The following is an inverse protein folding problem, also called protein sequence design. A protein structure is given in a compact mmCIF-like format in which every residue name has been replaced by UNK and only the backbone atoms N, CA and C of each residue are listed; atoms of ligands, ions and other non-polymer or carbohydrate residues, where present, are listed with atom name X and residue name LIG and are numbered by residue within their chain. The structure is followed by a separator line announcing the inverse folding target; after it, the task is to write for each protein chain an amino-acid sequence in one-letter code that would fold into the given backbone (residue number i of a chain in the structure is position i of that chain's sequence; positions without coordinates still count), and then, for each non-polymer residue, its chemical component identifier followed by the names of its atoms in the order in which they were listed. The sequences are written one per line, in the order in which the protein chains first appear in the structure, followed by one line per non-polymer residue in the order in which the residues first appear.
data_IF_743498107861
#
_entry.id   IF_743498107861
#
_cell.length_a   1.000
_cell.length_b   1.000
_cell.length_c   1.000
_cell.angle_alpha   90.00
_cell.angle_beta   90.00
_cell.angle_gamma   90.00
#
_symmetry.space_group_name_H-M   'P 1'
#
loop_
_entity.id
_entity.type
_entity.pdbx_description
1 polymer ?
#
# COMPACT_ATOMS: atom_id res chain seq x y z
N UNK A 1 -48.68 -0.42 -74.73
CA UNK A 1 -49.10 0.79 -73.83
C UNK A 1 -48.83 0.90 -72.33
N UNK A 2 -48.34 2.20 -71.99
CA UNK A 2 -47.73 2.54 -70.99
C UNK A 2 -46.06 1.86 -70.59
N UNK A 3 -45.01 2.17 -70.61
CA UNK A 3 -44.74 3.20 -69.23
C UNK A 3 -44.14 2.57 -68.39
N UNK A 4 -43.01 2.97 -67.72
CA UNK A 4 -41.43 3.68 -67.53
C UNK A 4 -40.23 2.56 -67.06
N UNK A 5 -38.91 2.54 -66.82
CA UNK A 5 -38.13 3.44 -67.29
C UNK A 5 -36.87 2.95 -67.67
N UNK A 6 -35.90 3.64 -67.39
CA UNK A 6 -34.60 3.17 -67.40
C UNK A 6 -33.59 3.89 -66.30
N UNK A 7 -32.53 3.37 -66.25
CA UNK A 7 -31.32 3.47 -65.13
C UNK A 7 -30.79 1.84 -64.49
N UNK A 8 -30.06 1.42 -64.86
CA UNK A 8 -28.33 1.24 -65.49
C UNK A 8 -27.73 1.99 -64.01
N UNK A 9 -26.65 0.94 -63.61
CA UNK A 9 -26.15 1.57 -62.49
C UNK A 9 -25.30 0.24 -61.73
N UNK A 10 -24.07 -0.08 -62.14
CA UNK A 10 -23.52 -1.37 -61.84
C UNK A 10 -22.47 -0.46 -60.91
N UNK A 11 -22.05 -0.37 -59.50
CA UNK A 11 -21.12 -0.16 -59.13
C UNK A 11 -20.34 -0.78 -58.19
N UNK A 12 -19.20 -1.86 -58.91
CA UNK A 12 -18.44 -2.70 -57.94
C UNK A 12 -17.66 -1.20 -57.13
N UNK A 13 -17.75 -1.64 -55.50
CA UNK A 13 -17.18 -1.05 -54.39
C UNK A 13 -17.21 -1.63 -53.12
N UNK A 14 -15.85 -2.03 -52.78
CA UNK A 14 -15.26 -2.52 -51.64
C UNK A 14 -16.13 -2.83 -50.30
N UNK A 15 -15.88 -4.03 -50.04
CA UNK A 15 -16.19 -3.84 -48.20
C UNK A 15 -15.42 -3.45 -47.78
N UNK A 16 -15.92 -2.16 -47.09
CA UNK A 16 -14.69 -1.20 -46.17
C UNK A 16 -14.81 -2.50 -44.73
N UNK A 17 -13.97 -3.08 -44.59
CA UNK A 17 -13.29 -3.78 -43.42
C UNK A 17 -12.75 -2.96 -42.63
N UNK A 18 -13.09 -1.66 -42.08
CA UNK A 18 -12.93 -0.99 -40.84
C UNK A 18 -11.65 -1.75 -39.78
N UNK A 19 -10.79 -2.36 -40.22
CA UNK A 19 -9.89 -2.48 -38.69
C UNK A 19 -9.54 -1.06 -38.38
N UNK A 20 -10.34 -0.45 -37.35
CA UNK A 20 -10.47 0.43 -36.65
C UNK A 20 -9.99 -0.21 -35.43
N UNK A 21 -9.26 0.12 -34.49
CA UNK A 21 -8.68 0.10 -33.48
C UNK A 21 -9.43 -0.66 -32.00
N UNK A 22 -9.94 -1.30 -31.53
CA UNK A 22 -10.83 -2.29 -30.28
C UNK A 22 -9.68 -1.50 -29.61
N UNK A 23 -9.86 -0.36 -28.64
CA UNK A 23 -8.69 0.27 -28.17
C UNK A 23 -9.50 1.73 -27.48
N UNK A 24 -10.90 1.26 -26.10
CA UNK A 24 -11.34 2.29 -25.84
C UNK A 24 -12.48 1.98 -24.90
N UNK A 25 -12.48 0.44 -24.34
CA UNK A 25 -13.58 -0.11 -23.93
C UNK A 25 -13.22 -0.58 -22.51
N UNK A 26 -12.16 0.28 -21.62
CA UNK A 26 -11.68 -0.26 -20.75
C UNK A 26 -10.21 0.77 -20.31
N UNK A 27 -10.69 2.10 -20.53
CA UNK A 27 -9.78 2.87 -19.60
C UNK A 27 -10.67 3.34 -18.36
N UNK A 28 -10.81 2.70 -17.72
CA UNK A 28 -11.32 2.93 -15.99
C UNK A 28 -9.86 2.46 -15.50
N UNK A 29 -8.60 2.91 -15.30
CA UNK A 29 -7.21 3.15 -14.86
C UNK A 29 -7.29 4.23 -14.13
N UNK A 30 -7.55 3.62 -12.46
CA UNK A 30 -7.25 4.77 -11.82
C UNK A 30 -6.26 6.09 -11.79
N UNK A 31 -6.68 7.53 -11.69
CA UNK A 31 -5.36 8.24 -11.88
C UNK A 31 -4.30 8.33 -10.91
N UNK A 32 -2.56 8.58 -11.81
CA UNK A 32 -2.26 8.42 -10.82
C UNK A 32 -1.55 7.23 -9.71
N UNK A 33 -1.51 6.22 -11.04
CA UNK A 33 -0.96 5.05 -10.42
C UNK A 33 0.20 4.76 -11.42
N UNK A 34 1.42 3.95 -11.44
CA UNK A 34 2.61 3.62 -11.42
C UNK A 34 2.55 1.58 -12.27
N UNK A 35 1.74 0.92 -10.97
CA UNK A 35 1.50 -0.36 -11.49
C UNK A 35 -0.25 -0.64 -11.85
N UNK A 36 -0.37 -1.62 -12.76
CA UNK A 36 -1.70 -1.98 -12.95
C UNK A 36 -2.19 -3.05 -12.03
N UNK A 37 -3.41 -3.10 -12.30
CA UNK A 37 -4.46 -3.43 -11.24
C UNK A 37 -3.79 -4.79 -10.70
N UNK A 38 -4.15 -5.10 -9.44
CA UNK A 38 -3.37 -6.62 -8.93
C UNK A 38 -3.62 -8.07 -8.93
N UNK A 39 -3.41 -8.38 -9.96
CA UNK A 39 -4.14 -10.05 -9.91
C UNK A 39 -4.47 -11.19 -9.15
N UNK A 40 -3.90 -11.08 -7.78
CA UNK A 40 -4.42 -11.44 -6.72
C UNK A 40 -5.25 -10.79 -5.66
N UNK A 41 -6.06 -10.00 -6.02
CA UNK A 41 -6.65 -9.03 -5.16
C UNK A 41 -7.79 -9.90 -5.12
N UNK A 42 -8.59 -9.69 -4.27
CA UNK A 42 -9.39 -11.06 -3.77
C UNK A 42 -11.07 -10.12 -3.98
N UNK A 43 -11.28 -8.98 -4.08
CA UNK A 43 -12.42 -8.63 -4.77
C UNK A 43 -12.14 -7.04 -5.16
N UNK A 44 -12.89 -6.43 -5.79
CA UNK A 44 -12.99 -5.19 -5.76
C UNK A 44 -12.30 -4.14 -4.88
N UNK A 45 -11.51 -3.03 -5.11
CA UNK A 45 -10.91 -2.17 -4.07
C UNK A 45 -12.28 -1.19 -3.29
N UNK A 46 -13.43 -1.43 -3.78
CA UNK A 46 -15.11 -0.20 -2.83
C UNK A 46 -15.21 -1.50 -2.03
N UNK A 47 -14.80 -3.07 -2.54
CA UNK A 47 -15.57 -4.56 -1.96
C UNK A 47 -14.57 -4.61 -0.39
N UNK A 48 -13.66 -4.20 -0.08
CA UNK A 48 -12.45 -4.21 0.72
C UNK A 48 -12.78 -3.25 1.98
N UNK A 49 -12.27 -3.69 2.84
CA UNK A 49 -12.52 -3.43 4.39
C UNK A 49 -11.27 -1.70 4.33
N UNK A 50 -10.00 -2.78 4.00
CA UNK A 50 -8.98 -1.56 3.75
C UNK A 50 -8.77 -1.04 2.34
N UNK A 51 -8.26 0.28 2.18
CA UNK A 51 -7.54 1.17 1.06
C UNK A 51 -7.09 -0.34 -0.04
N UNK A 52 -7.29 -0.23 -1.04
CA UNK A 52 -6.81 -1.33 -2.17
C UNK A 52 -6.02 -0.43 -3.68
N UNK A 53 -6.03 -1.34 -4.64
CA UNK A 53 -6.06 -0.72 -6.09
C UNK A 53 -6.13 0.72 -6.12
N UNK A 54 -5.94 2.11 -6.21
CA UNK A 54 -6.65 3.38 -7.11
C UNK A 54 -7.05 3.84 -6.04
N UNK A 55 -6.85 3.17 -4.48
CA UNK A 55 -8.19 4.50 -3.81
C UNK A 55 -6.69 5.14 -3.17
N UNK A 56 -7.58 6.24 -2.44
CA UNK A 56 -6.52 7.28 -2.07
C UNK A 56 -6.51 6.62 -0.01
N UNK A 57 -4.83 6.43 0.40
CA UNK A 57 -4.58 6.46 1.69
C UNK A 57 -4.88 7.61 2.81
N UNK A 58 -6.33 6.58 3.86
CA UNK A 58 -6.74 8.02 4.74
C UNK A 58 -5.36 8.61 5.12
N UNK A 59 -6.11 9.87 5.24
CA UNK A 59 -5.45 10.81 6.02
C UNK A 59 -4.56 10.33 7.70
N UNK A 60 -3.78 10.78 8.46
CA UNK A 60 -3.63 10.71 9.50
C UNK A 60 -2.52 10.67 9.76
N UNK A 61 -2.02 11.64 11.38
CA UNK A 61 -0.97 12.45 11.66
C UNK A 61 -0.56 11.55 13.11
N UNK A 62 0.66 11.19 13.20
CA UNK A 62 1.03 10.38 14.22
C UNK A 62 2.59 10.71 14.77
N UNK A 63 2.14 10.47 16.12
CA UNK A 63 3.73 10.70 16.38
C UNK A 63 4.65 9.85 16.03
N UNK A 64 6.06 9.47 16.04
CA UNK A 64 7.22 8.79 15.70
C UNK A 64 7.58 8.88 17.51
N UNK A 65 7.70 7.99 18.22
CA UNK A 65 8.46 8.09 19.26
C UNK A 65 10.13 8.23 19.18
N UNK A 66 10.82 7.57 17.80
CA UNK A 66 11.86 7.22 17.82
C UNK A 66 12.79 8.62 17.31
N UNK A 67 12.27 9.41 16.66
CA UNK A 67 11.94 10.56 16.31
C UNK A 67 11.35 11.64 16.59
N UNK A 68 11.98 13.09 16.52
CA UNK A 68 11.10 14.55 17.07
C UNK A 68 9.96 14.86 16.11
N UNK A 69 10.18 14.32 15.16
CA UNK A 69 8.74 14.78 14.27
C UNK A 69 7.81 13.94 14.11
N UNK A 70 6.26 14.18 13.90
CA UNK A 70 5.21 13.67 13.56
C UNK A 70 4.94 12.78 12.24
N UNK A 71 4.71 12.03 11.80
CA UNK A 71 4.13 12.04 10.29
C UNK A 71 2.53 12.08 9.78
N UNK A 72 2.61 13.46 9.00
CA UNK A 72 0.91 13.15 8.31
C UNK A 72 1.24 12.21 7.13
N UNK A 73 -0.26 11.36 7.14
CA UNK A 73 -0.22 10.66 5.75
C UNK A 73 -0.29 11.53 4.61
N UNK A 74 -1.00 12.58 5.04
CA UNK A 74 -1.55 13.78 3.84
C UNK A 74 -0.93 14.42 2.79
N UNK A 75 0.38 14.87 3.33
CA UNK A 75 1.43 15.07 2.92
C UNK A 75 2.81 14.00 2.60
N UNK A 76 2.73 12.85 2.61
CA UNK A 76 3.83 12.26 2.00
C UNK A 76 4.48 12.36 0.82
N UNK A 77 5.56 12.79 0.20
CA UNK A 77 6.72 12.98 -0.98
C UNK A 77 7.35 11.89 -0.96
N UNK A 78 7.08 10.46 -0.46
CA UNK A 78 8.03 9.02 -0.84
C UNK A 78 6.86 8.17 -1.20
N UNK A 79 7.45 7.18 -1.81
CA UNK A 79 6.45 6.03 -1.50
C UNK A 79 6.70 5.27 -0.10
N UNK A 80 5.35 5.05 0.12
CA UNK A 80 5.79 4.80 1.39
C UNK A 80 5.00 3.17 1.46
N UNK A 81 5.31 1.91 2.58
CA UNK A 81 5.29 1.17 3.07
C UNK A 81 4.58 1.27 4.12
N UNK A 82 3.33 0.72 4.25
CA UNK A 82 2.35 1.20 5.67
C UNK A 82 1.94 -0.43 6.56
N UNK A 83 2.01 -0.20 7.38
CA UNK A 83 0.77 -1.51 7.99
C UNK A 83 1.26 -1.48 9.47
N UNK A 84 0.25 -2.06 9.77
CA UNK A 84 -0.48 -2.17 11.71
C UNK A 84 -0.09 -3.15 12.31
N UNK A 85 0.77 -3.06 13.63
CA UNK A 85 1.36 -4.27 14.28
C UNK A 85 1.31 -4.02 15.94
N UNK A 86 1.56 -4.86 16.93
CA UNK A 86 2.06 -4.73 18.10
C UNK A 86 3.51 -5.45 18.66
N UNK A 87 4.17 -4.12 18.81
CA UNK A 87 5.34 -4.94 19.60
C UNK A 87 5.43 -6.45 20.49
N UNK A 88 4.76 -6.60 21.27
CA UNK A 88 4.49 -7.46 22.22
C UNK A 88 3.75 -8.69 21.49
N UNK A 89 3.62 -9.16 20.07
CA UNK A 89 3.04 -9.89 19.23
C UNK A 89 4.28 -10.87 19.09
N UNK A 90 3.80 -12.33 19.68
CA UNK A 90 4.80 -13.56 19.56
C UNK A 90 5.11 -14.47 18.10
N UNK A 91 4.32 -14.08 17.63
CA UNK A 91 4.40 -14.51 15.81
C UNK A 91 4.08 -13.65 14.55
N UNK A 92 2.91 -13.26 14.17
CA UNK A 92 3.18 -13.18 12.84
C UNK A 92 3.54 -11.16 12.68
N UNK A 93 3.30 -10.31 13.54
CA UNK A 93 3.83 -9.01 13.27
C UNK A 93 5.32 -9.33 13.09
N UNK A 94 5.97 -10.23 13.87
CA UNK A 94 7.50 -10.58 13.80
C UNK A 94 8.10 -10.86 12.68
N UNK A 95 7.07 -12.06 11.89
CA UNK A 95 7.21 -12.51 10.88
C UNK A 95 7.62 -11.33 9.97
N UNK A 96 6.24 -10.50 9.47
CA UNK A 96 5.76 -9.57 8.78
C UNK A 96 7.41 -8.17 8.73
N UNK A 97 7.79 -7.74 10.21
CA UNK A 97 8.24 -6.48 10.16
C UNK A 97 9.62 -7.22 9.59
N UNK A 98 10.29 -8.29 10.16
CA UNK A 98 11.43 -9.01 9.30
C UNK A 98 11.50 -9.21 7.84
N UNK A 99 10.10 -9.70 6.87
CA UNK A 99 9.84 -9.46 5.93
C UNK A 99 10.14 -8.40 5.50
N UNK A 100 9.72 -7.03 5.82
CA UNK A 100 9.67 -5.29 5.53
C UNK A 100 11.35 -4.84 5.86
N UNK A 101 11.68 -5.32 6.52
CA UNK A 101 13.03 -5.69 6.83
C UNK A 101 14.41 -5.72 5.68
N UNK A 102 13.83 -6.97 5.26
CA UNK A 102 14.97 -7.50 4.21
C UNK A 102 14.23 -6.58 2.68
N UNK A 103 13.00 -5.93 2.87
CA UNK A 103 12.60 -5.20 1.93
C UNK A 103 13.62 -3.31 2.20
N UNK A 104 13.75 -3.26 2.98
CA UNK A 104 14.57 -1.93 3.49
C UNK A 104 15.59 -2.26 2.99
N UNK A 105 16.47 -3.68 3.09
CA UNK A 105 17.41 -3.71 2.92
C UNK A 105 18.01 -3.62 1.58
N UNK A 106 17.11 -4.13 0.50
CA UNK A 106 16.98 -4.60 -0.68
C UNK A 106 16.68 -2.91 -1.28
N UNK A 107 15.85 -1.83 -0.94
CA UNK A 107 15.71 -0.25 -1.08
C UNK A 107 16.84 0.22 -1.00
N UNK A 108 17.35 0.13 0.05
CA UNK A 108 18.82 0.79 0.72
C UNK A 108 20.08 0.51 -0.12
N UNK A 109 20.31 -0.99 -0.80
CA UNK A 109 20.91 -1.05 -1.38
C UNK A 109 21.05 -0.90 -2.92
N UNK A 110 19.57 -0.35 -3.05
CA UNK A 110 19.42 0.23 -4.83
C UNK A 110 19.44 1.69 -4.91
N UNK A 111 20.08 2.20 -3.67
CA UNK A 111 19.96 3.53 -3.61
C UNK A 111 18.33 4.31 -3.13
N UNK A 112 17.69 3.72 -3.06
CA UNK A 112 16.12 4.32 -3.09
C UNK A 112 15.76 4.51 -1.80
N UNK A 113 16.67 4.92 -0.69
CA UNK A 113 16.57 5.11 0.56
C UNK A 113 15.53 6.03 0.83
N UNK A 114 16.06 7.68 0.22
CA UNK A 114 15.42 8.64 0.41
C UNK A 114 14.05 8.56 -0.68
N UNK A 115 14.01 7.52 -1.29
CA UNK A 115 12.11 7.70 -2.37
C UNK A 115 11.41 6.59 -1.14
N UNK A 116 11.60 5.92 -0.51
CA UNK A 116 10.99 4.97 -0.04
C UNK A 116 10.70 5.27 1.69
N UNK A 117 9.48 5.27 2.18
CA UNK A 117 9.63 5.23 3.66
C UNK A 117 8.49 3.79 4.18
N UNK A 118 8.87 3.55 5.36
CA UNK A 118 8.25 2.17 5.90
C UNK A 118 7.98 2.80 7.21
N UNK A 119 6.14 2.83 6.85
CA UNK A 119 5.72 3.21 8.22
C UNK A 119 4.65 1.92 9.07
N UNK A 120 5.53 1.53 10.41
CA UNK A 120 4.72 0.68 11.17
C UNK A 120 4.18 1.02 12.18
N UNK A 121 2.36 0.91 11.97
CA UNK A 121 1.57 1.87 13.14
C UNK A 121 1.57 0.52 14.18
N UNK A 122 1.93 1.64 15.45
CA UNK A 122 1.12 0.69 16.45
C UNK A 122 -0.31 0.59 17.38
N UNK A 123 -1.13 -0.61 17.22
CA UNK A 123 -2.54 -0.44 17.75
C UNK A 123 -2.35 -1.21 19.00
N UNK A 124 -0.99 -1.25 20.04
CA UNK A 124 -0.80 -0.77 21.40
C UNK A 124 -0.13 -0.40 21.63
N UNK A 125 -0.59 1.33 21.79
CA UNK A 125 0.43 2.42 22.46
C UNK A 125 0.69 2.35 23.89
N UNK A 126 -0.15 1.41 24.68
CA UNK A 126 -0.42 1.38 26.19
C UNK A 126 0.99 0.67 26.37
N UNK A 127 1.90 -0.17 25.66
CA UNK A 127 2.80 -1.19 25.80
C UNK A 127 3.63 -0.78 25.12
N UNK A 128 3.60 -0.54 23.74
CA UNK A 128 4.64 -0.12 23.12
C UNK A 128 4.90 1.36 22.87
N UNK A 129 6.13 1.63 23.87
CA UNK A 129 6.57 2.65 24.31
C UNK A 129 7.78 2.86 23.03
N UNK A 130 8.91 4.07 23.67
CA UNK A 130 9.70 4.15 22.79
C UNK A 130 10.87 3.10 22.63
N UNK A 131 11.45 2.48 24.21
CA UNK A 131 11.85 1.53 24.37
C UNK A 131 11.69 0.12 23.48
N UNK A 132 10.39 -0.26 24.48
CA UNK A 132 10.12 -1.26 23.50
C UNK A 132 10.05 -1.30 21.72
N UNK A 133 9.95 0.10 21.32
CA UNK A 133 9.71 -0.16 19.50
C UNK A 133 11.27 -0.03 19.45
N UNK A 134 12.43 0.82 20.26
CA UNK A 134 13.72 -0.14 19.43
C UNK A 134 13.78 -1.31 19.81
N UNK A 135 13.63 -2.12 20.84
CA UNK A 135 14.06 -3.22 20.85
C UNK A 135 13.03 -4.41 19.78
N UNK A 136 11.69 -3.73 19.42
CA UNK A 136 11.16 -4.76 18.02
C UNK A 136 12.29 -4.16 16.72
N UNK A 137 12.66 -3.09 16.59
CA UNK A 137 13.37 -2.61 15.29
C UNK A 137 14.88 -3.79 15.47
N UNK A 138 15.64 -3.58 16.61
CA UNK A 138 16.55 -4.79 16.74
C UNK A 138 16.44 -6.26 16.00
N UNK A 139 15.21 -6.30 17.17
CA UNK A 139 14.76 -7.49 17.11
C UNK A 139 14.02 -8.10 15.51
N UNK A 140 13.36 -7.30 14.64
CA UNK A 140 13.11 -8.04 13.18
C UNK A 140 14.15 -7.30 12.57
N UNK A 141 15.24 -6.53 12.51
CA UNK A 141 16.53 -6.42 11.78
C UNK A 141 16.43 -4.74 10.98
N UNK A 142 14.90 -4.39 11.30
CA UNK A 142 15.05 -2.82 10.46
C UNK A 142 15.99 -1.92 10.97
N UNK A 143 16.67 -1.75 10.18
CA UNK A 143 17.54 -0.60 10.00
C UNK A 143 17.41 1.34 10.46
N UNK A 144 16.98 1.42 11.56
CA UNK A 144 16.64 2.84 12.14
C UNK A 144 18.02 3.74 11.78
N UNK A 145 18.92 3.48 11.40
CA UNK A 145 19.97 4.43 10.98
C UNK A 145 19.98 4.85 9.20
N UNK A 146 19.47 4.22 8.62
CA UNK A 146 18.77 4.85 7.47
C UNK A 146 17.91 5.39 7.27
N UNK A 147 17.47 5.75 8.08
CA UNK A 147 16.00 7.38 8.80
C UNK A 147 14.70 6.94 7.44
N UNK A 148 14.91 6.41 6.77
CA UNK A 148 13.57 5.38 6.29
C UNK A 148 12.24 4.85 7.02
N UNK A 149 12.71 4.28 7.67
CA UNK A 149 12.30 3.06 9.15
C UNK A 149 11.39 4.15 10.07
N UNK A 150 9.95 4.13 10.26
CA UNK A 150 9.19 5.53 10.82
C UNK A 150 8.05 4.27 12.03
N UNK A 151 8.25 4.58 13.15
CA UNK A 151 7.04 3.57 14.36
C UNK A 151 6.29 4.52 14.83
N UNK A 152 5.25 4.40 14.62
CA UNK A 152 3.99 5.37 14.83
C UNK A 152 3.15 4.61 15.35
N UNK A 153 2.98 5.94 16.92
CA UNK A 153 2.28 5.44 18.11
C UNK A 153 1.14 6.66 18.17
N UNK A 154 0.02 5.86 18.19
CA UNK A 154 -1.08 6.46 18.48
C UNK A 154 -1.20 7.17 19.77
N UNK A 155 -2.09 8.26 20.47
CA UNK A 155 -1.88 8.75 21.64
C UNK A 155 -2.52 7.45 22.60
N UNK A 156 -3.37 6.87 21.70
CA UNK A 156 -4.01 5.76 22.88
C UNK A 156 -4.68 4.84 22.58
N UNK A 157 -5.72 3.58 23.05
CA UNK A 157 -6.46 2.85 22.28
C UNK A 157 -6.95 2.89 21.27
N UNK A 158 -8.10 3.79 21.80
CA UNK A 158 -9.19 5.15 21.27
C UNK A 158 -8.24 5.04 19.86
N UNK A 159 -7.16 5.96 20.24
CA UNK A 159 -6.40 6.52 18.48
C UNK A 159 -6.01 5.68 17.99
N UNK A 160 -5.53 4.20 18.59
CA UNK A 160 -5.04 3.40 17.82
C UNK A 160 -6.28 2.91 16.46
N UNK A 161 -7.83 2.45 17.76
CA UNK A 161 -9.10 1.86 16.97
C UNK A 161 -9.39 2.94 15.19
N UNK A 162 -9.53 4.04 15.76
CA UNK A 162 -9.89 5.20 14.77
C UNK A 162 -8.91 5.58 13.80
N UNK A 163 -7.82 5.01 14.05
CA UNK A 163 -6.74 5.14 12.86
C UNK A 163 -6.20 3.54 12.18
N UNK A 164 -6.49 2.66 12.62
CA UNK A 164 -6.06 1.70 12.15
C UNK A 164 -7.40 0.79 11.86
N UNK A 165 -8.09 0.93 12.30
CA UNK A 165 -9.63 0.05 12.17
C UNK A 165 -10.51 1.25 11.08
N UNK A 166 -11.01 2.09 12.07
CA UNK A 166 -11.50 3.21 11.15
C UNK A 166 -11.47 3.84 10.11
N UNK A 167 -10.16 4.12 9.65
CA UNK A 167 -9.46 4.82 8.81
C UNK A 167 -9.18 3.97 7.59
N UNK A 168 -7.89 3.02 8.03
CA UNK A 168 -7.31 2.11 7.51
C UNK A 168 -7.78 0.52 7.29
N UNK A 169 -8.92 0.44 7.85
CA UNK A 169 -9.38 -0.94 7.89
C UNK A 169 -8.87 -2.45 8.01
N UNK A 170 -7.61 -2.17 9.04
CA UNK A 170 -7.04 -3.28 9.44
C UNK A 170 -7.57 -3.20 10.40
N UNK A 171 -9.09 -4.75 10.91
CA UNK A 171 -9.40 -4.57 12.02
C UNK A 171 -8.68 -5.68 13.18
N UNK A 172 -8.97 -5.08 14.39
CA UNK A 172 -8.03 -5.56 15.31
C UNK A 172 -8.96 -5.78 17.05
N UNK A 173 -8.98 -6.86 17.60
CA UNK A 173 -9.90 -7.25 18.52
C UNK A 173 -8.80 -7.55 19.98
N UNK A 174 -8.47 -7.34 20.94
CA UNK A 174 -8.05 -7.41 22.03
C UNK A 174 -8.77 -8.41 23.23
N UNK A 175 -7.87 -9.27 22.71
CA UNK A 175 -8.56 -10.87 23.53
C UNK A 175 -7.31 -10.65 25.35
N UNK A 176 -8.32 -10.80 26.29
CA UNK A 176 -7.64 -10.58 27.59
C UNK A 176 -7.93 -12.22 28.16
N UNK A 177 -8.14 -13.49 26.92
CA UNK A 177 -8.22 -14.82 28.05
C UNK A 177 -7.30 -15.21 27.35
N UNK A 178 -6.07 -14.63 26.23
CA UNK A 178 -4.90 -15.33 25.05
C UNK A 178 -4.00 -15.49 26.71
N UNK A 179 -3.47 -16.93 26.53
CA UNK A 179 -1.89 -17.46 27.18
C UNK A 179 -0.94 -16.86 26.43
N UNK A 180 -0.81 -16.50 25.19
CA UNK A 180 0.02 -16.41 24.35
C UNK A 180 1.06 -14.81 25.15
N UNK A 181 0.43 -13.99 25.95
CA UNK A 181 1.54 -12.78 25.74
C UNK A 181 0.19 -12.67 27.19
N UNK A 182 1.41 -11.70 28.21
CA UNK A 182 1.01 -11.31 29.58
C UNK A 182 -0.13 -10.68 29.26
N UNK A 183 -1.03 -10.07 30.07
CA UNK A 183 -1.90 -9.43 30.70
C UNK A 183 -3.25 -9.41 29.09
N UNK A 184 -2.95 -9.28 27.95
CA UNK A 184 -3.63 -9.48 26.65
C UNK A 184 -2.76 -9.35 25.81
N UNK A 185 -3.68 -9.85 24.64
CA UNK A 185 -3.33 -10.04 22.97
C UNK A 185 -4.04 -9.88 22.08
N UNK A 186 -3.49 -9.43 21.15
CA UNK A 186 -4.82 -9.31 19.86
C UNK A 186 -4.85 -10.55 18.85
N UNK A 187 -6.16 -10.72 18.26
CA UNK A 187 -6.16 -10.98 16.91
C UNK A 187 -6.44 -9.81 16.07
N UNK A 188 -5.42 -9.70 15.13
CA UNK A 188 -5.95 -8.86 13.78
C UNK A 188 -5.51 -9.07 12.31
N UNK A 189 -5.95 -8.58 11.64
CA UNK A 189 -5.57 -8.87 10.06
C UNK A 189 -4.58 -7.97 9.99
N UNK A 190 -3.43 -9.16 9.01
CA UNK A 190 -2.48 -9.01 8.28
C UNK A 190 -2.42 -8.01 7.46
N UNK A 191 -1.96 -6.76 6.91
CA UNK A 191 -2.43 -6.13 5.97
C UNK A 191 -0.76 -5.34 5.63
N UNK A 192 -0.48 -5.33 4.19
CA UNK A 192 0.56 -4.07 4.10
C UNK A 192 0.22 -3.32 2.86
N UNK A 193 0.01 -1.94 3.04
CA UNK A 193 -0.25 -1.12 1.74
C UNK A 193 0.84 -0.34 0.98
N UNK A 194 1.43 -0.57 -0.31
CA UNK A 194 2.25 0.27 -0.91
C UNK A 194 1.26 1.29 -1.72
N UNK A 195 1.94 2.02 -1.24
CA UNK A 195 1.55 4.07 -1.39
C UNK A 195 2.78 4.61 -2.26
N UNK A 196 2.35 5.54 -3.64
CA UNK A 196 3.20 6.27 -4.12
C UNK A 196 2.93 8.00 -3.89
N UNK A 197 4.15 8.62 -3.76
CA UNK A 197 3.96 9.87 -3.56
C UNK A 197 2.86 10.67 -3.97
N UNK A 198 2.16 10.28 -4.54
CA UNK A 198 0.54 10.77 -4.83
C UNK A 198 -0.30 10.66 -3.52
N UNK A 199 0.03 9.64 -2.54
CA UNK A 199 -0.88 9.06 -1.96
C UNK A 199 -2.58 8.47 -1.77
N UNK A 200 -1.56 7.17 -3.39
CA UNK A 200 -2.30 6.64 -3.58
C UNK A 200 -2.18 5.24 -3.88
N UNK A 201 -2.79 4.22 -3.47
CA UNK A 201 -2.53 2.83 -3.21
C UNK A 201 -2.37 2.13 -4.59
N UNK A 202 -1.08 1.52 -4.44
CA UNK A 202 -0.34 0.86 -5.44
C UNK A 202 -0.61 -0.79 -5.59
N UNK A 203 -0.59 -1.37 -3.98
CA UNK A 203 -0.72 -2.37 -4.24
C UNK A 203 -1.45 -2.63 -2.23
N UNK A 204 -2.06 -3.91 -2.06
CA UNK A 204 -2.43 -4.30 -0.84
C UNK A 204 -2.28 -6.13 -0.73
N UNK A 205 -1.39 -6.27 0.06
CA UNK A 205 -0.64 -7.43 0.62
C UNK A 205 -1.09 -7.74 1.89
N UNK A 206 -1.85 -8.90 1.66
CA UNK A 206 -2.43 -9.89 2.96
C UNK A 206 -0.97 -11.06 3.79
N UNK A 207 -1.20 -11.05 4.70
CA UNK A 207 -1.01 -12.39 5.58
C UNK A 207 1.02 -11.63 6.04
N UNK A 208 1.37 -12.35 7.14
CA UNK A 208 2.50 -11.98 7.61
C UNK A 208 4.05 -12.44 6.69
N UNK A 209 3.66 -13.64 5.70
CA UNK A 209 4.58 -14.35 4.59
C UNK A 209 4.48 -13.19 3.30
N UNK A 210 4.70 -11.97 3.32
CA UNK A 210 4.21 -11.40 1.93
C UNK A 210 5.88 -11.71 1.54
N UNK A 211 5.66 -11.80 -0.32
CA UNK A 211 6.83 -11.96 -0.57
C UNK A 211 7.69 -10.64 -0.77
N UNK A 212 9.02 -10.66 -0.53
CA UNK A 212 9.92 -9.53 -0.23
C UNK A 212 10.58 -9.31 -1.69
N UNK A 213 10.52 -10.24 -2.78
CA UNK A 213 11.21 -9.81 -3.72
C UNK A 213 10.34 -9.07 -4.63
N UNK A 214 8.58 -9.54 -4.37
CA UNK A 214 7.73 -9.01 -5.37
C UNK A 214 7.74 -8.10 -4.57
N UNK A 215 7.22 -7.46 -3.20
CA UNK A 215 7.31 -6.40 -2.47
C UNK A 215 8.42 -4.74 -3.63
N UNK A 216 10.14 -5.36 -3.06
CA UNK A 216 11.18 -4.92 -3.39
C UNK A 216 10.55 -4.34 -5.21
N UNK A 217 10.36 -4.87 -5.84
CA UNK A 217 10.23 -4.99 -7.51
C UNK A 217 9.01 -3.41 -7.65
N UNK A 218 7.64 -4.45 -6.72
CA UNK A 218 6.64 -3.44 -6.87
C UNK A 218 7.11 -2.09 -6.67
N UNK A 219 8.05 -1.75 -5.11
CA UNK A 219 8.05 -0.43 -4.81
C UNK A 219 9.33 0.50 -6.04
N UNK A 220 10.24 -0.34 -6.18
CA UNK A 220 11.13 0.30 -7.08
C UNK A 220 10.34 0.59 -8.62
N UNK A 221 9.78 -0.03 -9.39
CA UNK A 221 8.59 0.30 -10.50
C UNK A 221 8.06 1.41 -10.01
N UNK A 222 7.32 1.41 -8.70
CA UNK A 222 6.31 2.97 -8.48
C UNK A 222 7.20 4.10 -8.09
N UNK A 223 8.91 3.82 -7.41
CA UNK A 223 9.29 5.07 -7.47
C UNK A 223 9.77 5.38 -8.90
N UNK A 224 11.04 4.52 -9.86
CA UNK A 224 11.12 5.12 -10.56
C UNK A 224 9.94 5.73 -11.96
N UNK A 225 8.89 5.21 -12.06
CA UNK A 225 7.82 5.94 -12.46
C UNK A 225 7.14 7.40 -12.11
N UNK A 226 7.74 7.58 -10.65
CA UNK A 226 6.95 8.74 -10.09
C UNK A 226 8.11 9.77 -9.87
N UNK A 227 9.46 8.96 -9.87
CA UNK A 227 10.59 10.44 -9.73
C UNK A 227 10.71 11.15 -11.24
N UNK A 228 10.81 9.62 -12.28
CA UNK A 228 10.36 10.32 -13.84
C UNK A 228 9.67 11.44 -13.61
N UNK A 229 8.80 12.02 -13.04
CA UNK A 229 7.41 12.87 -13.35
C UNK A 229 8.49 14.15 -13.72
N UNK A 230 9.57 14.58 -12.81
CA UNK A 230 10.06 15.63 -12.16
C UNK A 230 11.50 16.55 -13.02
N UNK A 231 11.49 16.10 -13.94
CA UNK A 231 12.78 16.05 -14.96
C UNK A 231 12.01 16.64 -17.11
N UNK A 232 11.12 17.06 -17.10
CA UNK A 232 10.42 17.52 -18.14
C UNK A 232 10.06 18.81 -18.57
N UNK A 233 10.84 19.81 -18.07
CA UNK A 233 10.64 21.27 -18.73
C UNK A 233 11.91 21.67 -19.95
#
# INVERSE_FOLDING_TARGET
MRRRSLLCGMATGTTIATAGCLSSVFDDTPENVALGPQSDQRAESEELAYPAYGQPLPAFELADPLADTPIDAGSLDRTAIVTAFFASCPAECGILLHRLADVQATVNERGLTDSVVFLSITFDPERDDADALRENARRVGADLDAGNWRYLRPESPAAAERVVEDRLGIGFERDTNSSRVAGYDFTHSVVTLLVNPHGIVERAYRGETVDRDRVATDVETVVEATDGGSGGE
#
